data_IF_115544481991
#
_entry.id   IF_115544481991
#
_cell.length_a   1.000
_cell.length_b   1.000
_cell.length_c   1.000
_cell.angle_alpha   90.00
_cell.angle_beta   90.00
_cell.angle_gamma   90.00
#
_symmetry.space_group_name_H-M   'P 1'
#
loop_
_entity.id
_entity.type
_entity.pdbx_description
1 polymer ?
#
# COMPACT_ATOMS: atom_id res chain seq x y z
N UNK A 1 8.49 36.48 22.15
CA UNK A 1 9.60 35.57 22.39
C UNK A 1 10.31 34.87 21.36
N UNK A 2 11.68 35.86 21.27
CA UNK A 2 12.49 35.65 20.07
C UNK A 2 13.51 34.06 20.93
N UNK A 3 13.44 32.82 19.81
CA UNK A 3 14.47 32.02 20.02
C UNK A 3 15.69 32.27 19.06
N UNK A 4 17.01 32.53 19.65
CA UNK A 4 17.81 32.52 18.59
C UNK A 4 18.67 31.47 18.85
N UNK A 5 18.57 30.87 17.56
CA UNK A 5 19.51 29.41 17.49
C UNK A 5 20.99 30.02 17.41
N UNK A 6 22.15 29.43 18.23
CA UNK A 6 23.59 29.47 17.75
C UNK A 6 24.27 28.62 16.65
N UNK A 7 25.33 28.69 16.20
CA UNK A 7 25.87 27.90 14.87
C UNK A 7 26.91 27.02 15.93
N UNK A 8 26.24 25.37 16.11
CA UNK A 8 27.25 24.53 16.35
C UNK A 8 28.75 24.27 15.67
N UNK A 9 29.54 24.30 16.26
CA UNK A 9 31.43 23.78 16.09
C UNK A 9 31.46 22.90 15.08
N UNK A 10 31.90 22.91 14.21
CA UNK A 10 32.56 21.69 13.35
C UNK A 10 33.99 21.14 13.90
N UNK A 11 33.07 19.51 14.13
CA UNK A 11 34.53 18.90 14.99
C UNK A 11 35.00 18.65 13.49
N UNK A 12 36.76 19.18 13.41
CA UNK A 12 37.58 18.21 12.68
C UNK A 12 37.78 17.04 13.20
N UNK A 13 37.86 15.84 12.14
CA UNK A 13 37.85 14.33 12.17
C UNK A 13 39.58 14.39 11.79
N UNK A 14 39.81 13.48 12.30
CA UNK A 14 41.58 13.23 12.30
C UNK A 14 41.61 12.00 11.56
N UNK A 15 42.82 12.32 10.45
CA UNK A 15 42.78 10.76 9.83
C UNK A 15 43.63 10.23 10.72
N UNK A 16 43.08 9.10 10.86
CA UNK A 16 44.09 8.03 11.31
C UNK A 16 44.72 6.97 10.06
N UNK A 17 45.80 6.40 10.13
CA UNK A 17 46.74 5.46 9.50
C UNK A 17 46.18 4.35 9.26
N UNK A 18 46.83 4.44 7.92
CA UNK A 18 46.74 3.01 7.49
C UNK A 18 47.56 1.85 8.09
N UNK A 19 46.70 0.89 8.39
CA UNK A 19 47.31 -0.31 8.82
C UNK A 19 46.64 -1.49 7.16
N UNK A 20 47.74 -2.00 6.93
CA UNK A 20 47.82 -3.02 5.94
C UNK A 20 47.09 -4.07 6.59
N UNK A 21 45.96 -4.54 6.41
CA UNK A 21 45.61 -6.00 6.64
C UNK A 21 44.81 -6.48 5.67
N UNK A 22 45.00 -7.55 4.86
CA UNK A 22 44.87 -8.41 3.89
C UNK A 22 43.13 -9.72 4.38
N UNK A 23 42.33 -8.40 4.90
CA UNK A 23 41.14 -9.65 4.94
C UNK A 23 40.72 -10.13 3.86
N UNK A 24 41.21 -11.79 3.55
CA UNK A 24 40.28 -12.74 2.63
C UNK A 24 38.95 -12.13 2.53
N UNK A 25 38.20 -11.87 1.57
CA UNK A 25 37.07 -11.32 1.16
C UNK A 25 36.68 -13.41 0.86
N UNK A 26 35.70 -13.31 1.82
CA UNK A 26 35.14 -14.37 1.72
C UNK A 26 34.07 -14.28 0.81
N UNK A 27 33.67 -15.33 -0.16
CA UNK A 27 32.87 -14.84 -1.53
C UNK A 27 31.59 -14.65 -0.46
N UNK A 28 31.36 -13.87 -0.89
CA UNK A 28 30.21 -12.80 -0.86
C UNK A 28 28.65 -14.21 -1.55
N UNK A 29 28.30 -14.65 -0.93
CA UNK A 29 27.08 -15.65 -1.73
C UNK A 29 25.89 -14.18 -1.56
N UNK A 30 25.93 -13.80 -2.82
CA UNK A 30 24.87 -12.84 -3.19
C UNK A 30 23.45 -12.79 -2.83
N UNK A 31 23.02 -11.96 -2.16
CA UNK A 31 21.68 -11.91 -1.25
C UNK A 31 20.60 -12.05 -2.29
N UNK A 32 19.85 -13.31 -2.10
CA UNK A 32 18.26 -13.49 -2.33
C UNK A 32 17.61 -12.17 -2.57
N UNK A 33 16.49 -12.04 -3.66
CA UNK A 33 16.00 -10.88 -4.31
C UNK A 33 15.30 -10.29 -2.44
N UNK A 34 14.41 -11.61 -2.28
CA UNK A 34 13.82 -11.28 -0.67
C UNK A 34 14.85 -10.59 0.37
N UNK A 35 15.86 -11.43 0.76
CA UNK A 35 16.81 -10.97 1.65
C UNK A 35 17.52 -9.39 1.09
N UNK A 36 17.85 -8.79 0.10
CA UNK A 36 17.95 -7.83 -0.46
C UNK A 36 16.71 -6.81 -0.11
N UNK A 37 15.56 -6.80 -0.70
CA UNK A 37 14.53 -6.06 -0.04
C UNK A 37 14.24 -5.94 1.58
N UNK A 38 14.59 -7.12 2.09
CA UNK A 38 14.21 -7.00 3.87
C UNK A 38 15.49 -6.39 4.09
N UNK A 39 16.98 -6.55 3.79
CA UNK A 39 17.70 -5.69 4.21
C UNK A 39 17.61 -4.07 4.42
N UNK A 40 17.30 -3.52 2.59
CA UNK A 40 17.04 -2.36 2.81
C UNK A 40 16.04 -1.96 3.62
N UNK A 41 14.72 -2.79 3.77
CA UNK A 41 13.79 -2.44 4.79
C UNK A 41 14.19 -1.90 6.04
N UNK A 42 15.12 -2.52 6.63
CA UNK A 42 15.86 -2.77 7.72
C UNK A 42 16.79 -1.81 7.73
N UNK A 43 17.35 -0.82 7.05
CA UNK A 43 18.36 -0.13 6.94
C UNK A 43 19.77 -0.55 6.89
N UNK A 44 20.03 -2.15 6.50
CA UNK A 44 21.07 -2.75 6.18
C UNK A 44 22.42 -2.78 4.82
N UNK A 45 23.06 -3.15 4.70
CA UNK A 45 23.68 -2.86 3.63
C UNK A 45 23.17 -4.15 2.77
N UNK A 46 23.29 -3.40 1.52
CA UNK A 46 23.25 -4.33 0.22
C UNK A 46 23.81 -3.98 -0.86
N UNK A 47 23.72 -5.12 -1.49
CA UNK A 47 24.88 -5.38 -3.05
C UNK A 47 24.29 -4.37 -4.28
N UNK A 48 23.00 -4.05 -4.35
CA UNK A 48 22.58 -3.21 -4.81
C UNK A 48 21.17 -2.69 -4.18
N UNK A 49 20.39 -1.36 -4.92
CA UNK A 49 19.41 -1.54 -4.39
C UNK A 49 18.04 -2.23 -5.17
N UNK A 50 17.14 -2.63 -4.16
CA UNK A 50 15.82 -3.92 -4.27
C UNK A 50 15.34 -2.98 -5.64
N UNK A 51 14.76 -4.04 -6.15
CA UNK A 51 13.68 -2.81 -7.38
C UNK A 51 12.41 -3.45 -7.22
N UNK A 52 11.54 -2.95 -7.46
CA UNK A 52 9.61 -3.17 -7.53
C UNK A 52 9.05 -2.29 -7.90
N UNK A 53 8.13 -1.99 -8.13
CA UNK A 53 7.24 -1.13 -8.94
C UNK A 53 5.96 -1.40 -8.77
N UNK A 54 5.32 -0.07 -8.06
CA UNK A 54 3.70 0.06 -7.34
C UNK A 54 2.63 -0.71 -8.87
N UNK A 55 2.47 -0.55 -9.49
CA UNK A 55 1.85 -0.84 -10.45
C UNK A 55 2.86 -2.02 -11.49
N UNK A 56 3.46 -2.77 -11.50
CA UNK A 56 4.29 -4.16 -12.15
C UNK A 56 3.33 -4.57 -12.58
N UNK A 57 2.26 -5.27 -12.05
CA UNK A 57 0.87 -5.74 -12.84
C UNK A 57 0.23 -5.04 -13.34
N UNK A 58 -0.52 -5.21 -14.69
CA UNK A 58 -1.58 -4.61 -15.59
C UNK A 58 -1.27 -4.51 -16.70
N UNK A 59 -1.74 -3.59 -17.39
CA UNK A 59 -2.25 -3.52 -18.91
C UNK A 59 -1.01 -3.62 -19.67
N UNK A 60 0.41 -3.33 -19.38
CA UNK A 60 1.19 -3.26 -19.81
C UNK A 60 1.51 -4.93 -20.31
N UNK A 61 1.14 -5.85 -19.30
CA UNK A 61 1.50 -6.99 -19.70
C UNK A 61 0.77 -7.56 -20.12
N UNK A 62 1.32 -8.71 -21.86
CA UNK A 62 -0.06 -9.21 -22.63
C UNK A 62 -0.66 -10.59 -21.93
N UNK A 63 -0.12 -11.01 -20.54
CA UNK A 63 -0.57 -12.11 -19.83
C UNK A 63 -1.55 -11.79 -19.34
N UNK A 64 -1.43 -10.27 -18.45
CA UNK A 64 -2.41 -9.76 -17.69
C UNK A 64 -3.57 -9.50 -18.94
N UNK A 65 -3.48 -8.79 -19.88
CA UNK A 65 -4.45 -8.34 -20.88
C UNK A 65 -5.32 -9.46 -21.31
N UNK A 66 -4.18 -10.98 -21.58
CA UNK A 66 -5.31 -12.00 -22.00
C UNK A 66 -6.19 -12.65 -21.23
N UNK A 67 -5.67 -12.42 -19.31
CA UNK A 67 -6.81 -12.57 -18.56
C UNK A 67 -8.22 -11.89 -18.48
N UNK A 68 -7.77 -10.32 -18.91
CA UNK A 68 -8.70 -9.67 -18.69
C UNK A 68 -9.90 -9.51 -20.49
N UNK A 69 -9.56 -10.21 -20.93
CA UNK A 69 -10.79 -10.72 -21.77
C UNK A 69 -11.05 -11.69 -21.09
N UNK A 70 -10.97 -12.29 -20.37
CA UNK A 70 -12.02 -13.28 -19.78
C UNK A 70 -12.65 -13.05 -18.61
N UNK A 71 -12.28 -12.17 -17.55
CA UNK A 71 -12.67 -11.99 -16.11
C UNK A 71 -12.41 -10.43 -16.68
N UNK A 72 -13.32 -10.03 -15.15
CA UNK A 72 -13.58 -8.56 -14.53
C UNK A 72 -12.31 -8.01 -13.79
N UNK A 73 -12.25 -6.73 -13.42
CA UNK A 73 -11.10 -6.49 -12.83
C UNK A 73 -11.57 -6.98 -11.21
N UNK A 74 -12.06 -7.27 -10.65
CA UNK A 74 -13.07 -7.42 -9.09
C UNK A 74 -12.47 -9.04 -9.29
N UNK A 75 -13.18 -9.94 -10.23
CA UNK A 75 -13.28 -11.44 -10.25
C UNK A 75 -11.24 -11.62 -9.95
N UNK A 76 -10.98 -10.65 -11.06
CA UNK A 76 -9.38 -10.83 -10.41
C UNK A 76 -9.01 -10.88 -9.13
N UNK A 77 -9.10 -9.81 -8.90
CA UNK A 77 -8.45 -9.08 -7.55
C UNK A 77 -9.58 -10.34 -6.45
N UNK A 78 -10.96 -10.70 -6.51
CA UNK A 78 -11.42 -11.60 -5.86
C UNK A 78 -11.50 -12.94 -5.50
N UNK A 79 -10.91 -13.70 -6.61
CA UNK A 79 -10.47 -15.11 -6.57
C UNK A 79 -8.99 -15.28 -6.41
N UNK A 80 -8.51 -15.79 -5.71
CA UNK A 80 -6.97 -16.43 -4.72
C UNK A 80 -6.15 -16.04 -6.03
N UNK A 81 -6.53 -17.75 -6.47
CA UNK A 81 -5.97 -18.10 -7.76
C UNK A 81 -5.69 -17.07 -8.77
N UNK A 82 -6.51 -16.12 -9.13
CA UNK A 82 -6.28 -15.64 -10.42
C UNK A 82 -5.64 -14.03 -9.85
N UNK A 83 -5.65 -13.47 -8.73
CA UNK A 83 -4.58 -13.18 -8.21
C UNK A 83 -3.79 -12.81 -7.96
N UNK A 84 -2.98 -14.23 -7.79
CA UNK A 84 -2.38 -14.81 -7.51
C UNK A 84 -1.21 -15.21 -8.88
N UNK A 85 -2.15 -15.59 -9.81
CA UNK A 85 -0.98 -15.54 -11.09
C UNK A 85 -1.21 -13.97 -11.83
N UNK A 86 -1.97 -13.08 -11.42
CA UNK A 86 -1.63 -11.95 -12.13
C UNK A 86 -0.41 -10.92 -11.27
N UNK A 87 -0.42 -11.42 -9.83
CA UNK A 87 0.62 -11.08 -9.20
C UNK A 87 2.04 -11.53 -9.34
N UNK A 88 2.09 -13.10 -9.71
CA UNK A 88 3.83 -13.78 -10.28
C UNK A 88 3.53 -13.00 -11.75
N UNK A 89 3.26 -12.80 -12.52
CA UNK A 89 3.59 -12.15 -14.35
C UNK A 89 4.91 -11.62 -14.32
N UNK A 90 4.63 -10.44 -13.52
CA UNK A 90 5.74 -9.41 -13.82
C UNK A 90 6.86 -10.01 -13.26
N UNK A 91 7.14 -10.62 -11.77
CA UNK A 91 8.22 -11.07 -10.91
C UNK A 91 8.96 -12.10 -12.21
N UNK A 92 7.86 -12.93 -12.89
CA UNK A 92 8.51 -14.22 -13.57
C UNK A 92 8.70 -13.64 -15.18
N UNK A 93 8.80 -12.24 -15.22
CA UNK A 93 9.08 -11.17 -16.76
C UNK A 93 10.01 -10.43 -16.52
N UNK A 94 10.09 -10.39 -15.42
CA UNK A 94 11.05 -9.14 -15.03
C UNK A 94 12.27 -9.04 -13.98
N UNK A 95 12.16 -10.45 -13.54
CA UNK A 95 13.07 -11.00 -12.07
C UNK A 95 12.87 -9.95 -10.81
N UNK A 96 11.90 -8.47 -10.90
CA UNK A 96 11.61 -7.92 -9.64
C UNK A 96 12.23 -8.69 -8.06
N UNK A 97 12.59 -7.85 -7.34
CA UNK A 97 12.94 -7.88 -5.98
C UNK A 97 12.31 -7.94 -4.97
N UNK A 98 10.80 -7.54 -5.15
CA UNK A 98 9.73 -7.86 -4.51
C UNK A 98 8.34 -7.86 -5.61
N UNK A 99 7.38 -8.86 -5.21
CA UNK A 99 5.81 -9.18 -5.48
C UNK A 99 5.24 -8.00 -4.53
N UNK A 100 4.21 -7.23 -5.57
CA UNK A 100 3.22 -6.62 -4.57
C UNK A 100 1.85 -7.19 -4.96
N UNK A 101 0.94 -7.89 -3.66
CA UNK A 101 -0.16 -8.17 -4.17
C UNK A 101 -1.04 -7.73 -5.31
N UNK A 102 -1.42 -8.23 -5.96
CA UNK A 102 -2.43 -7.52 -6.96
C UNK A 102 -3.68 -8.23 -6.51
N UNK A 103 -3.86 -6.07 -6.55
CA UNK A 103 -5.38 -5.62 -5.66
C UNK A 103 -5.96 -4.22 -5.88
N UNK A 104 -6.81 -3.55 -4.98
CA UNK A 104 -7.09 -2.67 -5.00
C UNK A 104 -7.19 -2.26 -3.66
N UNK A 105 -6.59 -0.43 -3.44
CA UNK A 105 -7.20 0.30 -2.34
C UNK A 105 -8.25 0.19 -1.66
N UNK A 106 -9.10 0.06 -2.43
CA UNK A 106 -11.00 0.12 -2.56
C UNK A 106 -11.54 -0.93 -1.86
N UNK A 107 -10.40 -2.27 -1.79
CA UNK A 107 -11.03 -3.40 -1.35
C UNK A 107 -11.36 -2.58 0.13
N UNK A 108 -10.96 -2.54 0.97
CA UNK A 108 -10.96 -1.90 2.28
C UNK A 108 -12.28 -0.99 2.43
N UNK A 109 -12.82 -0.23 1.18
CA UNK A 109 -14.31 0.51 1.30
C UNK A 109 -15.09 -0.84 1.24
N UNK A 110 -14.96 -2.21 0.88
CA UNK A 110 -15.97 -3.08 0.02
C UNK A 110 -15.74 -3.57 1.76
N UNK A 111 -14.53 -3.97 2.18
CA UNK A 111 -14.57 -4.29 3.41
C UNK A 111 -15.10 -3.87 4.76
N UNK A 112 -15.28 -2.67 4.55
CA UNK A 112 -16.00 -1.80 5.29
C UNK A 112 -17.38 -1.74 5.35
N UNK A 113 -17.89 -2.49 4.32
CA UNK A 113 -19.37 -2.37 3.63
C UNK A 113 -20.09 -1.25 2.66
N UNK A 114 -18.87 -0.63 2.14
CA UNK A 114 -19.26 0.37 1.10
C UNK A 114 -18.92 -0.30 -0.05
N UNK A 115 -19.26 -0.97 -1.12
CA UNK A 115 -18.67 -1.51 -2.05
C UNK A 115 -18.74 -0.76 -3.44
N UNK A 116 -17.66 -1.08 -4.17
CA UNK A 116 -18.03 -0.43 -5.41
C UNK A 116 -17.73 -1.17 -7.11
N UNK A 117 -18.35 -1.03 -7.70
CA UNK A 117 -18.12 -0.59 -9.00
C UNK A 117 -17.11 0.02 -10.50
N UNK A 118 -16.26 -0.97 -11.06
CA UNK A 118 -15.88 -0.56 -12.58
C UNK A 118 -16.92 -0.01 -13.72
N UNK A 119 -16.98 1.65 -13.61
CA UNK A 119 -17.53 1.90 -14.82
C UNK A 119 -17.52 1.58 -15.95
N UNK A 120 -18.21 1.05 -17.35
CA UNK A 120 -17.58 0.68 -18.76
C UNK A 120 -16.83 1.88 -19.35
N UNK A 121 -16.57 2.77 -19.21
CA UNK A 121 -16.21 3.72 -19.61
C UNK A 121 -14.73 3.97 -18.97
N UNK A 122 -14.66 3.41 -18.05
CA UNK A 122 -13.69 3.61 -17.27
C UNK A 122 -13.98 4.40 -16.05
N UNK A 123 -13.10 4.53 -14.71
CA UNK A 123 -13.38 5.03 -13.26
C UNK A 123 -13.83 4.05 -12.58
N UNK A 124 -14.18 4.55 -11.34
CA UNK A 124 -14.83 3.83 -10.28
C UNK A 124 -16.05 4.69 -9.46
N UNK A 125 -16.88 3.25 -9.85
CA UNK A 125 -18.47 4.14 -9.09
C UNK A 125 -18.24 3.78 -7.32
N UNK A 126 -18.52 4.00 -6.33
CA UNK A 126 -18.79 3.64 -4.72
C UNK A 126 -20.81 3.63 -4.78
N UNK A 127 -21.17 2.87 -4.27
CA UNK A 127 -22.60 2.14 -4.28
C UNK A 127 -23.51 3.37 -3.66
N UNK A 128 -22.57 4.00 -2.40
CA UNK A 128 -23.02 4.86 -1.98
C UNK A 128 -22.57 5.72 -1.25
N UNK A 129 -22.34 7.28 -1.12
CA UNK A 129 -21.56 8.31 -0.34
C UNK A 129 -21.73 8.21 0.45
N UNK A 130 -20.22 8.71 1.39
CA UNK A 130 -20.27 9.65 2.94
C UNK A 130 -20.96 10.48 3.30
N UNK A 131 -22.29 11.05 3.21
CA UNK A 131 -22.40 12.49 3.41
C UNK A 131 -22.81 13.12 4.52
N UNK A 132 -23.40 11.56 5.59
CA UNK A 132 -24.07 11.82 7.21
C UNK A 132 -23.39 10.94 7.80
N UNK A 133 -23.34 11.48 9.30
CA UNK A 133 -23.35 10.48 10.04
C UNK A 133 -23.82 9.29 10.67
N UNK A 134 -25.27 9.49 9.62
CA UNK A 134 -25.74 7.87 9.84
C UNK A 134 -25.08 6.99 8.33
N UNK A 135 -24.52 7.78 7.31
CA UNK A 135 -23.64 6.78 6.29
C UNK A 135 -22.31 6.31 6.86
N UNK A 136 -21.87 7.46 7.81
CA UNK A 136 -20.24 6.41 8.78
C UNK A 136 -20.35 5.84 9.07
N UNK A 137 -21.89 5.60 10.41
CA UNK A 137 -22.53 4.53 11.46
C UNK A 137 -22.71 3.04 10.54
N UNK A 138 -22.65 3.06 9.27
CA UNK A 138 -22.74 2.15 8.43
C UNK A 138 -21.44 1.17 8.19
N UNK A 139 -20.33 2.34 8.43
CA UNK A 139 -19.09 1.25 8.10
C UNK A 139 -19.19 0.10 9.52
N UNK A 140 -18.52 -0.75 9.19
CA UNK A 140 -17.93 -1.70 10.10
C UNK A 140 -16.64 -2.52 9.64
N UNK A 141 -15.89 -1.79 10.45
CA UNK A 141 -14.79 -1.92 10.53
C UNK A 141 -14.65 -4.06 11.39
N UNK A 142 -15.61 -4.44 12.35
CA UNK A 142 -15.13 -5.84 12.65
C UNK A 142 -15.50 -6.65 11.17
N UNK A 143 -15.63 -6.86 10.56
CA UNK A 143 -16.30 -6.94 9.45
C UNK A 143 -15.02 -6.96 8.50
N UNK A 144 -14.40 -6.26 8.77
CA UNK A 144 -12.97 -6.18 7.44
C UNK A 144 -12.29 -7.23 7.02
N UNK A 145 -11.54 -8.02 8.26
CA UNK A 145 -10.92 -9.18 8.27
C UNK A 145 -11.73 -10.67 7.74
N UNK A 146 -13.20 -10.53 8.20
CA UNK A 146 -14.16 -11.55 7.50
C UNK A 146 -14.36 -11.36 5.62
N UNK A 147 -14.64 -9.85 5.51
CA UNK A 147 -15.14 -9.79 4.35
C UNK A 147 -13.92 -9.70 2.78
N UNK A 148 -13.03 -9.27 3.37
CA UNK A 148 -11.97 -9.49 2.84
C UNK A 148 -11.01 -10.91 2.78
N UNK A 149 -11.14 -12.21 3.36
CA UNK A 149 -10.91 -13.21 3.31
C UNK A 149 -10.01 -13.73 1.59
N UNK A 150 -10.15 -13.10 0.72
CA UNK A 150 -10.11 -13.60 -0.63
C UNK A 150 -8.65 -13.34 -0.61
N UNK A 151 -8.42 -11.72 0.36
CA UNK A 151 -6.78 -11.76 0.09
C UNK A 151 -5.99 -12.56 0.89
N UNK A 152 -6.44 -13.10 2.24
CA UNK A 152 -5.78 -13.74 2.99
C UNK A 152 -5.57 -15.16 2.53
N UNK A 153 -6.35 -15.42 1.63
CA UNK A 153 -6.29 -16.78 0.60
C UNK A 153 -5.14 -16.65 -0.25
N UNK A 154 -5.25 -15.71 -0.92
CA UNK A 154 -4.49 -15.29 -2.05
C UNK A 154 -3.04 -15.19 -1.60
N UNK A 155 -2.94 -14.58 -0.83
CA UNK A 155 -1.09 -14.36 0.35
C UNK A 155 -0.37 -15.70 0.02
N UNK A 156 -0.49 -16.73 0.98
CA UNK A 156 -0.64 -17.78 0.69
C UNK A 156 0.46 -18.57 -0.04
N UNK A 157 -0.73 -18.48 -1.27
CA UNK A 157 -0.71 -19.08 -2.92
C UNK A 157 0.75 -18.21 -3.53
N UNK A 158 0.76 -17.04 -3.56
CA UNK A 158 1.56 -16.00 -3.71
C UNK A 158 3.29 -16.25 -3.06
N UNK A 159 3.06 -16.69 -1.88
CA UNK A 159 4.41 -16.84 -0.78
C UNK A 159 5.15 -18.40 -1.70
N UNK A 160 3.99 -19.44 -2.09
CA UNK A 160 4.53 -20.92 -2.16
C UNK A 160 5.04 -20.48 -3.62
N UNK A 161 5.21 -20.02 -4.37
CA UNK A 161 5.22 -19.98 -5.61
C UNK A 161 6.46 -18.80 -5.72
N UNK A 162 6.65 -18.26 -4.68
CA UNK A 162 7.55 -17.08 -4.60
C UNK A 162 9.03 -17.70 -4.24
N UNK A 163 8.46 -19.15 -3.42
CA UNK A 163 9.84 -19.82 -2.76
C UNK A 163 10.73 -19.26 -1.83
N UNK A 164 10.24 -18.58 -1.04
CA UNK A 164 11.24 -17.56 -0.65
C UNK A 164 12.43 -16.86 -1.26
N UNK A 165 12.38 -16.94 -2.32
CA UNK A 165 13.27 -16.15 -3.24
C UNK A 165 13.20 -14.32 -3.78
N UNK A 166 11.52 -14.26 -3.55
CA UNK A 166 11.10 -12.74 -3.80
C UNK A 166 10.42 -12.50 -2.14
N UNK A 167 10.52 -11.46 -2.20
CA UNK A 167 9.51 -10.49 -0.91
C UNK A 167 8.44 -10.11 -1.73
N UNK A 168 7.37 -10.74 -0.51
CA UNK A 168 6.02 -10.14 -0.64
C UNK A 168 5.58 -9.07 0.11
N UNK A 169 5.07 -8.10 -0.64
CA UNK A 169 4.21 -6.91 -0.13
C UNK A 169 3.07 -6.96 0.17
N UNK A 170 2.42 -6.91 1.24
CA UNK A 170 0.94 -6.19 1.38
C UNK A 170 0.70 -4.87 0.81
N UNK A 171 -0.45 -4.14 1.17
CA UNK A 171 -0.73 -2.97 1.20
C UNK A 171 -2.61 -2.61 1.50
N UNK A 172 -2.26 -1.53 1.88
CA UNK A 172 -3.65 -0.63 2.02
C UNK A 172 -3.66 1.01 1.54
N UNK A 173 -4.17 1.68 1.31
CA UNK A 173 -4.75 3.13 0.94
C UNK A 173 -4.84 3.99 2.26
N UNK A 174 -4.26 4.74 2.39
CA UNK A 174 -4.04 5.73 3.46
C UNK A 174 -5.44 6.40 4.00
N UNK A 175 -5.63 6.01 5.23
CA UNK A 175 -7.44 6.90 5.68
C UNK A 175 -7.78 7.94 4.67
N UNK A 176 -6.78 9.06 4.34
CA UNK A 176 -7.10 10.22 3.69
C UNK A 176 -7.66 9.71 2.26
N UNK A 177 -6.68 8.70 1.70
CA UNK A 177 -6.96 8.68 0.66
C UNK A 177 -7.81 7.62 0.36
N UNK A 178 -8.29 6.87 1.00
CA UNK A 178 -9.91 6.23 1.25
C UNK A 178 -10.89 7.16 1.42
N UNK A 179 -11.04 7.75 2.38
CA UNK A 179 -11.77 8.89 2.39
C UNK A 179 -12.26 10.16 1.25
N UNK A 180 -11.60 10.50 0.76
CA UNK A 180 -11.65 11.23 -0.45
C UNK A 180 -12.60 10.14 -1.59
N UNK A 181 -11.81 8.81 -2.17
CA UNK A 181 -12.83 7.92 -2.68
C UNK A 181 -14.23 7.81 -2.19
N UNK A 182 -14.60 7.48 -0.80
CA UNK A 182 -15.72 6.85 0.04
C UNK A 182 -16.79 8.18 -0.36
N UNK A 183 -16.36 9.45 -0.11
CA UNK A 183 -16.86 10.82 -0.16
C UNK A 183 -17.16 11.03 -1.42
N UNK A 184 -16.62 11.01 -2.33
CA UNK A 184 -16.68 11.69 -3.41
C UNK A 184 -17.43 10.82 -4.28
N UNK A 185 -17.32 9.41 -4.31
CA UNK A 185 -18.10 8.31 -4.73
C UNK A 185 -17.32 8.36 -5.77
N UNK A 186 -16.03 8.46 -5.67
CA UNK A 186 -15.21 7.94 -6.84
C UNK A 186 -13.93 8.41 -7.13
N UNK A 187 -13.07 8.62 -8.61
CA UNK A 187 -12.19 9.18 -8.43
C UNK A 187 -12.08 10.55 -9.32
N UNK A 188 -12.04 11.70 -8.81
CA UNK A 188 -12.31 13.31 -9.30
C UNK A 188 -10.57 13.74 -9.08
N UNK A 189 -11.18 15.04 -10.04
CA UNK A 189 -9.30 16.07 -10.24
C UNK A 189 -9.32 16.98 -9.08
N UNK A 190 -10.88 17.45 -7.74
CA UNK A 190 -10.18 18.28 -7.00
C UNK A 190 -10.72 17.89 -5.83
N UNK A 191 -11.46 16.58 -5.56
CA UNK A 191 -11.90 16.09 -3.96
C UNK A 191 -12.33 17.38 -3.30
N UNK A 192 -13.25 17.73 -4.03
CA UNK A 192 -14.37 19.18 -2.95
C UNK A 192 -15.01 18.91 -1.88
N UNK A 193 -15.64 17.89 -2.30
CA UNK A 193 -16.54 17.20 -1.28
C UNK A 193 -15.93 17.03 0.32
N UNK A 194 -14.72 15.82 0.32
CA UNK A 194 -14.00 15.66 0.90
C UNK A 194 -13.08 16.49 2.14
N UNK A 195 -12.90 17.52 1.10
CA UNK A 195 -12.04 18.79 1.97
C UNK A 195 -13.22 19.36 2.08
N UNK A 196 -14.67 20.05 1.78
CA UNK A 196 -15.55 20.14 2.33
C UNK A 196 -15.99 20.22 3.54
N UNK A 197 -16.09 18.58 3.78
CA UNK A 197 -16.51 17.53 4.96
C UNK A 197 -15.16 17.94 5.86
N UNK A 198 -14.38 17.90 5.95
CA UNK A 198 -13.44 18.54 6.76
C UNK A 198 -12.59 19.22 7.44
N UNK A 199 -13.41 20.67 6.34
CA UNK A 199 -13.44 21.80 7.38
C UNK A 199 -14.80 22.46 7.88
N UNK A 200 -16.04 21.84 7.08
CA UNK A 200 -17.39 22.39 7.75
C UNK A 200 -17.92 21.61 8.69
N UNK A 201 -17.60 20.17 9.04
CA UNK A 201 -17.82 19.03 10.06
C UNK A 201 -16.65 18.24 10.17
N UNK A 202 -15.86 18.90 11.00
CA UNK A 202 -14.42 18.24 11.55
C UNK A 202 -14.80 16.69 12.70
N UNK A 203 -15.61 17.06 13.30
CA UNK A 203 -16.48 16.29 14.32
C UNK A 203 -16.51 14.66 13.60
N UNK A 204 -17.47 15.23 12.72
CA UNK A 204 -17.55 14.12 11.59
C UNK A 204 -16.94 13.20 10.76
N UNK A 205 -15.81 14.19 10.04
CA UNK A 205 -14.45 13.83 9.27
C UNK A 205 -13.63 12.98 10.57
N UNK A 206 -13.56 13.61 11.68
CA UNK A 206 -12.73 12.74 13.01
C UNK A 206 -13.22 11.29 12.72
N UNK A 207 -14.14 10.80 13.24
CA UNK A 207 -14.73 9.56 13.07
C UNK A 207 -14.49 8.82 11.99
N UNK A 208 -14.65 9.50 10.98
CA UNK A 208 -14.84 8.94 9.87
C UNK A 208 -13.17 8.53 9.66
N UNK A 209 -12.11 9.35 9.98
CA UNK A 209 -10.82 9.20 10.02
C UNK A 209 -10.43 8.00 11.03
N UNK A 210 -10.95 7.75 12.12
CA UNK A 210 -10.64 6.59 13.44
C UNK A 210 -11.24 5.58 12.53
N UNK A 211 -12.51 5.41 12.11
CA UNK A 211 -13.02 4.13 11.21
C UNK A 211 -11.93 3.56 9.96
N UNK A 212 -11.91 4.83 9.48
CA UNK A 212 -10.77 4.09 8.34
C UNK A 212 -9.20 3.41 8.86
N UNK A 213 -8.90 4.46 9.85
CA UNK A 213 -7.55 4.07 10.47
C UNK A 213 -7.62 2.51 11.38
N UNK A 214 -9.05 2.20 12.05
CA UNK A 214 -8.64 1.08 12.81
C UNK A 214 -9.15 -0.36 11.45
N UNK A 215 -9.61 0.17 9.67
CA UNK A 215 -9.96 -0.59 9.15
C UNK A 215 -8.80 -0.84 8.61
N UNK A 216 -8.21 0.34 8.32
CA UNK A 216 -6.28 -0.15 7.48
C UNK A 216 -5.66 -0.93 8.62
N UNK A 217 -5.62 -0.66 9.57
CA UNK A 217 -4.80 -1.72 10.68
C UNK A 217 -4.96 -2.71 11.15
N UNK A 218 -6.50 -3.26 10.85
CA UNK A 218 -7.07 -4.65 10.65
C UNK A 218 -6.77 -5.50 9.34
N UNK A 219 -6.54 -4.79 8.28
CA UNK A 219 -6.53 -4.67 7.28
C UNK A 219 -5.26 -5.28 7.03
N UNK A 220 -4.35 -4.53 7.40
CA UNK A 220 -2.78 -5.12 7.20
C UNK A 220 -2.12 -5.67 7.90
N UNK A 221 -3.06 -6.23 9.43
CA UNK A 221 -2.83 -7.58 10.50
C UNK A 221 -3.34 -8.45 9.54
N UNK A 222 -4.28 -8.86 8.87
CA UNK A 222 -4.64 -9.55 7.76
C UNK A 222 -3.93 -10.16 7.61
N UNK A 223 -3.49 -9.15 6.36
CA UNK A 223 -2.39 -9.41 5.56
C UNK A 223 -0.59 -10.14 5.81
N UNK A 224 -0.36 -9.17 7.19
CA UNK A 224 1.20 -9.89 7.73
C UNK A 224 1.10 -11.20 8.28
N UNK A 225 -0.41 -11.50 9.04
CA UNK A 225 -0.75 -12.96 9.35
C UNK A 225 -0.99 -14.05 8.30
N UNK A 226 -1.20 -13.57 7.22
CA UNK A 226 -1.30 -14.43 5.88
C UNK A 226 -0.50 -14.46 5.30
N UNK A 227 1.29 -14.28 5.56
CA UNK A 227 2.50 -13.89 5.13
C UNK A 227 2.80 -12.73 4.42
N UNK A 228 2.57 -11.74 4.44
CA UNK A 228 3.17 -11.05 3.52
C UNK A 228 4.63 -10.56 3.95
N UNK A 229 5.36 -10.44 3.84
CA UNK A 229 6.87 -10.15 4.02
C UNK A 229 7.31 -8.20 4.53
N UNK A 230 6.24 -7.93 4.11
CA UNK A 230 6.22 -6.31 4.53
C UNK A 230 4.87 -5.43 4.27
N UNK A 231 4.49 -4.66 4.33
CA UNK A 231 3.43 -3.87 4.43
C UNK A 231 3.45 -2.31 3.76
N UNK A 232 2.63 -1.75 3.17
CA UNK A 232 3.36 -0.65 2.23
C UNK A 232 1.62 0.22 2.16
N UNK A 233 1.42 1.12 2.86
CA UNK A 233 0.44 2.81 2.84
C UNK A 233 0.65 3.35 1.81
N UNK A 234 -0.23 3.43 0.41
CA UNK A 234 -0.54 4.57 -0.21
C UNK A 234 -1.28 5.53 0.14
N UNK A 235 -0.26 6.77 -0.02
CA UNK A 235 -1.30 8.03 0.42
C UNK A 235 -1.02 8.75 -1.05
N UNK A 236 -1.74 8.15 -1.91
CA UNK A 236 -1.92 8.63 -3.49
C UNK A 236 -2.15 10.40 -3.09
N UNK A 237 -3.06 10.67 -2.62
CA UNK A 237 -4.15 12.12 -2.44
C UNK A 237 -3.61 12.65 -1.27
N UNK A 238 -2.49 12.48 -0.55
CA UNK A 238 -1.63 13.41 0.49
C UNK A 238 -1.54 14.79 0.06
N UNK A 239 -0.77 14.89 -1.39
CA UNK A 239 -0.46 15.74 -1.82
C UNK A 239 -1.73 17.13 -2.36
N UNK A 240 -2.96 16.91 -2.24
CA UNK A 240 -4.19 17.91 -2.30
C UNK A 240 -4.00 18.36 -1.64
N UNK A 241 -3.67 18.39 -0.10
CA UNK A 241 -3.66 19.12 1.48
C UNK A 241 -2.52 19.86 1.25
N UNK A 242 -2.73 21.24 1.99
CA UNK A 242 -1.69 21.50 2.18
C UNK A 242 -0.92 21.47 3.52
N UNK A 243 0.13 21.70 3.72
CA UNK A 243 0.75 21.13 4.79
C UNK A 243 0.74 21.28 6.23
N UNK A 244 -0.01 22.25 6.50
CA UNK A 244 -0.71 22.49 7.53
C UNK A 244 -1.44 21.67 8.04
N UNK A 245 -2.50 21.43 6.69
CA UNK A 245 -3.78 20.38 6.84
C UNK A 245 -3.38 18.66 6.98
N UNK A 246 -2.45 18.50 6.20
CA UNK A 246 -1.51 17.14 6.01
C UNK A 246 -1.62 16.54 7.57
N UNK A 247 -0.90 16.99 8.34
CA UNK A 247 -1.31 16.57 9.57
C UNK A 247 -2.20 16.35 10.52
N UNK A 248 -3.28 17.39 10.56
CA UNK A 248 -4.21 17.04 11.06
C UNK A 248 -5.16 15.80 10.42
N UNK A 249 -5.41 15.21 9.30
CA UNK A 249 -6.00 14.75 8.18
C UNK A 249 -5.39 12.95 8.03
N UNK A 250 -3.80 13.13 8.49
CA UNK A 250 -3.15 11.71 8.16
C UNK A 250 -2.68 11.61 9.80
N UNK A 251 -2.78 12.44 10.70
CA UNK A 251 -2.17 11.86 12.27
C UNK A 251 -3.38 10.85 12.56
#
# INVERSE_FOLDING_TARGET
MSITVEPGKRRRVSRASKSDGKTAVAASSSLSSRERFLYACHCQAVDRPPVWLMRQAGRALPEYRALKEKHTFLELVQTPELATEVTLQPVRRFGFDAAILFSDILVLAEGLGQPYQFRDRGGIEMEFLLNSSADVDRLEVGRVTERLQYVAKALPLIKADLGGRTALIGFAGSPWTLANFMIEGGGVKEYTKAKSLFYADPKLFSRLMEKLTEGVAAFLQLQIDAGADAVQIFDSLGGVLSEGCFGRASA
#
